data_IF_145245207806
#
_entry.id   IF_145245207806
#
_cell.length_a   1.000
_cell.length_b   1.000
_cell.length_c   1.000
_cell.angle_alpha   90.00
_cell.angle_beta   90.00
_cell.angle_gamma   90.00
#
_symmetry.space_group_name_H-M   'P 1'
#
loop_
_entity.id
_entity.type
_entity.pdbx_description
1 polymer ?
#
# COMPACT_ATOMS: atom_id res chain seq x y z
N UNK A 1 0.02 8.49 10.36
CA UNK A 1 -0.17 10.15 9.63
C UNK A 1 1.42 9.95 9.53
N UNK A 2 2.70 9.55 10.18
CA UNK A 2 4.16 9.97 9.49
C UNK A 2 4.52 9.45 8.21
N UNK A 3 4.31 8.65 7.94
CA UNK A 3 4.60 7.80 6.23
C UNK A 3 3.84 8.85 5.17
N UNK A 4 3.00 9.21 5.59
CA UNK A 4 2.25 10.03 4.55
C UNK A 4 2.71 12.29 4.26
N UNK A 5 3.14 12.05 5.31
CA UNK A 5 3.60 13.47 5.58
C UNK A 5 5.46 13.30 5.02
N UNK A 6 6.16 12.22 5.84
CA UNK A 6 7.44 11.95 4.59
C UNK A 6 7.28 11.68 3.29
N UNK A 7 6.76 10.77 3.07
CA UNK A 7 6.49 10.40 1.69
C UNK A 7 5.41 10.97 0.53
N UNK A 8 4.77 12.10 0.26
CA UNK A 8 3.19 12.97 -0.01
C UNK A 8 3.01 11.65 -1.34
N UNK A 9 3.92 11.98 -2.10
CA UNK A 9 3.29 11.01 -3.44
C UNK A 9 4.22 10.18 -3.59
N UNK A 10 4.69 9.42 -2.70
CA UNK A 10 5.53 8.08 -3.05
C UNK A 10 4.38 6.98 -3.15
N UNK A 11 4.28 6.09 -4.04
CA UNK A 11 3.48 4.40 -3.60
C UNK A 11 3.81 3.99 -2.94
N UNK A 12 2.88 3.40 -1.86
CA UNK A 12 2.78 2.71 -0.91
C UNK A 12 2.12 1.47 -0.44
N UNK A 13 2.20 0.78 -0.86
CA UNK A 13 1.14 -1.22 -0.38
C UNK A 13 1.15 -1.49 0.84
N UNK A 14 0.58 -2.35 1.28
CA UNK A 14 1.23 -3.08 2.21
C UNK A 14 0.50 -4.50 1.87
N UNK A 15 1.31 -5.72 2.40
CA UNK A 15 0.70 -7.27 1.94
C UNK A 15 0.99 -8.21 3.16
N UNK A 16 0.05 -8.39 3.89
CA UNK A 16 0.02 -9.47 5.11
C UNK A 16 0.13 -10.56 4.66
N UNK A 17 1.11 -11.24 5.22
CA UNK A 17 1.46 -12.88 4.44
C UNK A 17 1.22 -13.62 5.95
N UNK A 18 0.33 -14.05 6.08
CA UNK A 18 0.00 -15.46 7.25
C UNK A 18 -0.29 -14.97 8.26
N UNK A 19 -0.46 -13.60 8.22
CA UNK A 19 -0.89 -12.61 9.28
C UNK A 19 -1.71 -13.09 10.40
N UNK A 20 -2.13 -13.18 11.90
CA UNK A 20 -3.11 -13.29 12.33
C UNK A 20 -4.23 -12.56 12.24
N UNK A 21 -5.67 -13.12 12.52
CA UNK A 21 -6.92 -12.56 11.83
C UNK A 21 -7.04 -10.77 12.96
N UNK A 22 -6.71 -10.78 14.33
CA UNK A 22 -6.88 -9.14 14.78
C UNK A 22 -5.55 -8.73 14.40
N UNK A 23 -4.44 -9.09 14.36
CA UNK A 23 -3.48 -8.30 13.71
C UNK A 23 -3.82 -7.51 12.06
N UNK A 24 -4.09 -8.53 11.38
CA UNK A 24 -5.00 -8.40 10.29
C UNK A 24 -5.55 -7.05 10.45
N UNK A 25 -6.54 -7.62 10.87
CA UNK A 25 -8.00 -6.28 10.99
C UNK A 25 -7.16 -5.03 11.55
N UNK A 26 -6.10 -4.66 12.71
CA UNK A 26 -5.78 -3.55 12.93
C UNK A 26 -5.00 -3.10 12.04
N UNK A 27 -3.92 -3.93 11.17
CA UNK A 27 -3.57 -3.22 10.04
C UNK A 27 -4.08 -2.80 8.91
N UNK A 28 -5.29 -3.75 8.19
CA UNK A 28 -6.42 -2.94 7.28
C UNK A 28 -6.76 -1.86 7.75
N UNK A 29 -7.24 -1.40 9.09
CA UNK A 29 -8.15 -0.61 9.30
C UNK A 29 -7.23 0.51 9.81
N UNK A 30 -5.86 0.55 10.00
CA UNK A 30 -4.86 1.76 9.77
C UNK A 30 -4.77 1.98 8.07
N UNK A 31 -4.78 0.97 7.44
CA UNK A 31 -4.06 1.14 6.15
C UNK A 31 -5.47 1.87 5.66
N UNK A 32 -6.45 1.81 5.65
CA UNK A 32 -7.56 1.77 5.19
C UNK A 32 -7.88 3.32 5.03
N UNK A 33 -7.69 3.85 6.77
CA UNK A 33 -7.52 5.14 6.83
C UNK A 33 -6.29 6.37 6.44
N UNK A 34 -5.48 5.42 6.39
CA UNK A 34 -4.24 6.23 5.34
C UNK A 34 -4.71 5.95 3.90
N UNK A 35 -5.39 5.40 3.06
CA UNK A 35 -6.14 5.26 1.95
C UNK A 35 -4.98 4.51 0.90
N UNK A 36 -4.00 3.36 1.67
CA UNK A 36 -3.66 2.58 1.19
C UNK A 36 -3.73 1.19 1.14
N UNK A 37 -3.80 0.80 -0.04
CA UNK A 37 -4.21 -0.48 -0.62
C UNK A 37 -3.22 -2.08 0.08
N UNK A 38 -4.05 -2.69 0.31
CA UNK A 38 -3.39 -3.70 1.56
C UNK A 38 -4.48 -5.13 0.59
N UNK A 39 -3.01 -5.71 0.78
CA UNK A 39 -3.68 -7.49 0.21
C UNK A 39 -3.02 -8.51 1.09
N UNK A 40 -4.11 -9.28 1.42
CA UNK A 40 -4.01 -10.22 2.55
C UNK A 40 -3.63 -12.07 1.29
N UNK A 41 -2.26 -12.47 1.52
CA UNK A 41 -2.04 -13.66 1.01
C UNK A 41 -1.95 -13.16 -0.43
N UNK A 42 -1.81 -12.48 -1.32
CA UNK A 42 -1.92 -12.09 -2.54
C UNK A 42 -1.15 -11.41 -3.12
N UNK A 43 0.16 -11.68 -3.04
CA UNK A 43 1.70 -10.98 -3.37
C UNK A 43 1.69 -11.04 -4.80
N UNK A 44 1.14 -11.74 -5.77
CA UNK A 44 1.48 -11.44 -7.06
C UNK A 44 0.36 -10.09 -7.29
N UNK A 45 -1.05 -9.92 -6.66
CA UNK A 45 -2.18 -9.19 -7.11
C UNK A 45 -1.51 -7.77 -6.28
N UNK A 46 -0.54 -7.63 -5.02
CA UNK A 46 -0.16 -6.69 -4.98
C UNK A 46 1.17 -6.14 -5.19
N UNK A 47 1.90 -6.88 -5.87
CA UNK A 47 3.17 -6.71 -7.05
C UNK A 47 2.61 -5.70 -8.51
N UNK A 48 1.28 -6.16 -9.24
CA UNK A 48 0.65 -5.89 -10.24
C UNK A 48 0.14 -4.98 -10.25
N UNK A 49 -0.46 -4.79 -8.78
CA UNK A 49 -1.03 -3.19 -7.61
C UNK A 49 0.22 -1.93 -7.77
N UNK A 50 1.26 -2.46 -7.37
CA UNK A 50 2.10 -1.50 -6.98
C UNK A 50 2.89 -0.95 -8.08
N UNK A 51 3.21 -1.90 -9.09
CA UNK A 51 3.46 -1.24 -10.30
C UNK A 51 2.49 -0.55 -11.11
N UNK A 52 1.12 -0.56 -10.78
CA UNK A 52 0.88 0.04 -11.94
C UNK A 52 0.99 1.80 -10.58
N UNK A 53 0.79 1.59 -9.67
CA UNK A 53 0.69 3.24 -8.77
C UNK A 53 2.01 3.70 -9.10
N UNK A 54 3.26 2.56 -9.18
CA UNK A 54 4.32 3.34 -9.66
C UNK A 54 4.58 3.78 -11.18
N UNK A 55 4.15 3.20 -11.83
CA UNK A 55 4.40 3.92 -13.40
C UNK A 55 3.01 4.87 -13.44
N UNK A 56 1.75 5.77 -12.59
CA UNK A 56 1.03 6.72 -12.88
C UNK A 56 2.14 7.58 -12.06
N UNK A 57 2.70 6.91 -10.73
CA UNK A 57 4.01 8.36 -10.21
C UNK A 57 4.95 8.86 -10.83
N UNK A 58 5.44 7.71 -11.73
CA UNK A 58 6.59 7.85 -12.11
C UNK A 58 6.07 8.89 -13.54
N UNK A 59 5.15 8.59 -14.13
CA UNK A 59 4.65 9.58 -15.36
C UNK A 59 4.54 10.99 -14.90
N UNK A 60 3.90 11.09 -13.22
CA UNK A 60 3.89 12.66 -13.24
C UNK A 60 5.37 13.25 -12.31
N UNK A 61 6.05 12.80 -12.24
CA UNK A 61 7.46 12.85 -11.46
C UNK A 61 8.24 13.19 -12.95
N UNK A 62 8.00 12.81 -13.86
CA UNK A 62 8.60 13.41 -15.30
C UNK A 62 8.17 14.50 -15.65
N UNK A 63 6.83 15.01 -15.20
CA UNK A 63 6.42 16.48 -15.55
C UNK A 63 6.90 17.72 -14.98
#
# INVERSE_FOLDING_TARGET
>A
DKIKKTFPNKPIITILIQAEHEGAKRVIKSASELKIPTFENEVERAVRGYKLLFDWYSKIKKK
#
